data_IF_919675151254
#
_entry.id   IF_919675151254
#
_cell.length_a   1.000
_cell.length_b   1.000
_cell.length_c   1.000
_cell.angle_alpha   90.00
_cell.angle_beta   90.00
_cell.angle_gamma   90.00
#
_symmetry.space_group_name_H-M   'P 1'
#
loop_
_entity.id
_entity.type
_entity.pdbx_description
1 polymer ?
#
# COMPACT_ATOMS: atom_id res chain seq x y z
N UNK A 1 8.46 19.05 4.56
CA UNK A 1 7.24 18.54 3.82
C UNK A 1 7.62 18.00 2.71
N UNK A 2 7.23 16.51 2.89
CA UNK A 2 7.60 15.62 1.13
C UNK A 2 6.55 15.67 0.43
N UNK A 3 6.52 16.08 -0.63
CA UNK A 3 5.55 15.91 -2.32
C UNK A 3 5.16 14.49 -3.12
N UNK A 4 3.84 14.29 -3.13
CA UNK A 4 4.05 12.87 -4.06
C UNK A 4 2.56 13.20 -4.78
N UNK A 5 2.24 12.33 -5.67
CA UNK A 5 1.54 11.97 -6.93
C UNK A 5 0.37 10.51 -6.92
N UNK A 6 -0.51 10.67 -6.32
CA UNK A 6 -0.86 9.68 -6.58
C UNK A 6 -2.36 9.51 -8.35
N UNK A 7 -1.83 8.25 -9.14
CA UNK A 7 -2.69 8.13 -9.97
C UNK A 7 -2.96 6.45 -10.10
N UNK A 8 -4.47 6.65 -11.29
CA UNK A 8 -4.31 5.37 -11.68
C UNK A 8 -3.97 5.48 -12.99
N UNK A 9 -2.77 4.75 -13.05
CA UNK A 9 -2.12 4.08 -14.23
C UNK A 9 -3.47 3.23 -15.18
N UNK A 10 -3.15 3.92 -16.28
CA UNK A 10 -4.52 3.36 -17.76
C UNK A 10 -3.54 3.57 -19.06
N UNK A 11 -4.60 3.01 -19.87
CA UNK A 11 -3.73 2.83 -21.18
C UNK A 11 -3.98 4.51 -22.29
N UNK A 12 -4.95 4.90 -21.33
CA UNK A 12 -5.17 6.83 -21.76
C UNK A 12 -4.49 7.62 -20.66
N UNK A 13 -3.77 7.43 -19.81
CA UNK A 13 -2.90 8.22 -19.03
C UNK A 13 -1.80 8.53 -19.77
N UNK A 14 -0.74 9.16 -19.12
CA UNK A 14 0.70 9.42 -19.11
C UNK A 14 1.27 8.12 -18.18
N UNK A 15 2.14 7.85 -19.13
CA UNK A 15 2.78 6.37 -19.02
C UNK A 15 3.43 6.56 -17.85
N UNK A 16 3.88 5.46 -17.02
CA UNK A 16 4.66 5.57 -15.58
C UNK A 16 6.02 5.74 -15.49
N UNK A 17 6.69 5.68 -16.55
CA UNK A 17 8.18 6.24 -16.77
C UNK A 17 8.04 7.45 -17.47
N UNK A 18 7.28 7.80 -18.04
CA UNK A 18 7.26 9.28 -18.44
C UNK A 18 7.19 10.90 -17.20
N UNK A 19 6.09 9.82 -16.33
CA UNK A 19 5.50 11.08 -15.16
C UNK A 19 6.53 10.85 -14.04
N UNK A 20 7.25 9.31 -13.95
CA UNK A 20 8.14 9.56 -12.65
C UNK A 20 9.03 10.49 -12.92
N UNK A 21 9.83 10.39 -14.74
CA UNK A 21 11.00 11.53 -14.89
C UNK A 21 10.16 12.68 -14.55
N UNK A 22 8.99 13.58 -15.00
CA UNK A 22 8.90 14.80 -14.99
C UNK A 22 8.29 14.65 -13.55
N UNK A 23 7.96 13.87 -12.49
CA UNK A 23 7.96 14.18 -11.52
C UNK A 23 9.12 14.52 -10.27
N UNK A 24 10.77 13.93 -10.90
CA UNK A 24 11.54 13.64 -10.18
C UNK A 24 12.45 14.95 -10.63
N UNK A 25 12.31 15.67 -11.79
CA UNK A 25 13.10 16.77 -12.92
C UNK A 25 12.64 17.91 -11.69
N UNK A 26 11.39 17.63 -11.26
CA UNK A 26 10.47 18.71 -10.34
C UNK A 26 10.55 18.64 -8.83
N UNK A 27 10.97 17.75 -8.41
CA UNK A 27 11.42 17.25 -6.72
C UNK A 27 10.47 16.92 -6.08
N UNK A 28 9.51 16.01 -6.75
CA UNK A 28 8.77 15.53 -6.66
C UNK A 28 9.13 14.27 -5.58
N UNK A 29 8.95 13.63 -3.73
CA UNK A 29 9.65 12.65 -3.73
C UNK A 29 8.71 11.26 -4.03
N UNK A 30 7.25 11.09 -4.12
CA UNK A 30 6.64 10.15 -4.41
C UNK A 30 6.32 9.73 -5.49
N UNK A 31 5.54 8.49 -6.32
CA UNK A 31 4.64 8.31 -7.38
C UNK A 31 3.59 7.13 -6.82
N UNK A 32 2.18 7.55 -6.74
CA UNK A 32 1.85 5.78 -5.79
C UNK A 32 0.49 5.69 -6.87
N UNK A 33 0.58 4.71 -7.36
CA UNK A 33 0.09 3.40 -8.30
C UNK A 33 -1.02 3.29 -7.50
N UNK A 34 -2.56 3.21 -7.66
CA UNK A 34 -3.11 2.79 -7.34
C UNK A 34 -4.04 0.89 -7.94
N UNK A 35 -4.70 0.52 -7.25
CA UNK A 35 -5.02 -1.05 -7.33
C UNK A 35 -6.08 -1.40 -7.49
N UNK A 36 -7.03 -1.82 -8.50
CA UNK A 36 -8.38 -2.75 -8.87
C UNK A 36 -8.04 -3.72 -9.65
N UNK A 37 -8.12 -4.43 -9.15
CA UNK A 37 -7.87 -6.03 -10.24
C UNK A 37 -9.11 -6.16 -11.06
N UNK A 38 -10.44 -5.75 -10.74
CA UNK A 38 -11.51 -6.11 -11.80
C UNK A 38 -12.57 -5.14 -10.29
N UNK A 39 -13.62 -4.28 -11.29
CA UNK A 39 -14.89 -4.29 -10.37
C UNK A 39 -15.69 -5.27 -11.15
N UNK A 40 -16.54 -6.17 -9.91
CA UNK A 40 -17.05 -6.85 -10.14
C UNK A 40 -19.07 -6.44 -10.91
N UNK A 41 -19.13 -6.85 -11.80
CA UNK A 41 -21.03 -6.74 -12.50
C UNK A 41 -22.35 -7.44 -12.33
N UNK A 42 -22.88 -7.27 -11.45
CA UNK A 42 -24.11 -6.54 -11.24
C UNK A 42 -23.11 -5.83 -9.80
N UNK A 43 -22.44 -4.98 -9.13
CA UNK A 43 -22.43 -4.18 -7.99
C UNK A 43 -23.45 -4.02 -6.73
N UNK A 44 -22.97 -4.86 -5.76
CA UNK A 44 -23.80 -5.24 -4.65
C UNK A 44 -22.89 -3.90 -3.28
N UNK A 45 -22.02 -3.99 -3.23
CA UNK A 45 -21.16 -2.95 -2.70
C UNK A 45 -21.22 -1.73 -2.94
N UNK A 46 -22.29 -0.35 -2.15
CA UNK A 46 -21.91 0.75 -2.62
C UNK A 46 -20.89 1.14 -2.15
N UNK A 47 -20.13 2.01 -3.50
CA UNK A 47 -19.06 2.91 -3.27
C UNK A 47 -19.65 4.29 -2.54
N UNK A 48 -18.11 4.96 -2.33
CA UNK A 48 -18.79 6.64 -1.45
C UNK A 48 -18.99 7.54 -2.83
N UNK A 49 -18.45 7.45 -3.99
CA UNK A 49 -18.91 8.25 -5.41
C UNK A 49 -19.29 7.11 -6.27
N UNK A 50 -19.68 8.05 -7.42
CA UNK A 50 -19.11 7.21 -8.84
C UNK A 50 -18.49 6.68 -9.21
N UNK A 51 -18.13 5.25 -9.89
CA UNK A 51 -16.81 4.81 -10.19
C UNK A 51 -16.45 5.54 -11.55
N UNK A 52 -15.71 6.23 -11.80
CA UNK A 52 -14.90 6.82 -13.32
C UNK A 52 -13.85 5.24 -13.71
N UNK A 53 -14.14 5.17 -15.11
CA UNK A 53 -13.72 4.36 -16.06
C UNK A 53 -12.05 4.12 -15.80
N UNK A 54 -11.25 5.05 -14.71
CA UNK A 54 -10.11 4.93 -14.88
C UNK A 54 -9.93 3.28 -13.35
N UNK A 55 -11.34 3.37 -12.60
CA UNK A 55 -11.07 1.97 -11.85
C UNK A 55 -11.23 0.75 -12.58
N UNK A 56 -11.61 0.67 -13.96
CA UNK A 56 -12.05 -0.49 -14.31
C UNK A 56 -10.91 -1.28 -15.46
N UNK A 57 -9.59 -0.06 -15.55
CA UNK A 57 -8.49 -0.19 -16.79
C UNK A 57 -7.34 0.18 -16.28
N UNK A 58 -7.13 0.18 -14.80
CA UNK A 58 -6.03 0.42 -13.67
C UNK A 58 -5.33 -0.31 -14.00
N UNK A 59 -3.93 -0.26 -14.34
CA UNK A 59 -3.08 -1.36 -14.27
C UNK A 59 -2.35 -1.99 -13.23
N UNK A 60 -1.92 -2.99 -13.01
CA UNK A 60 -1.47 -4.09 -12.25
C UNK A 60 -0.46 -3.00 -11.73
N UNK A 61 -0.10 -2.49 -10.24
CA UNK A 61 0.62 -1.56 -9.69
C UNK A 61 2.23 -2.04 -9.66
N UNK A 62 2.49 -3.45 -9.58
CA UNK A 62 4.02 -3.70 -9.65
C UNK A 62 4.73 -3.52 -10.91
N UNK A 63 3.42 -3.72 -11.91
CA UNK A 63 3.97 -3.33 -13.37
C UNK A 63 4.77 -2.73 -13.78
N UNK A 64 3.59 -1.14 -13.36
CA UNK A 64 3.70 0.36 -13.36
C UNK A 64 5.18 0.65 -12.66
N UNK A 65 4.93 0.27 -11.79
CA UNK A 65 6.06 1.02 -10.52
C UNK A 65 7.39 0.76 -11.02
N UNK A 66 7.33 -0.75 -10.95
CA UNK A 66 8.73 -1.39 -12.42
C UNK A 66 9.48 -0.43 -13.05
N UNK A 67 8.27 0.10 -13.77
CA UNK A 67 8.59 1.18 -14.96
C UNK A 67 9.14 2.28 -14.59
N UNK A 68 8.65 3.04 -14.08
CA UNK A 68 8.46 4.20 -13.07
C UNK A 68 9.94 4.40 -12.13
N UNK A 69 10.20 3.02 -11.60
CA UNK A 69 11.41 2.93 -11.00
C UNK A 69 12.68 2.71 -11.56
N UNK A 70 12.68 2.21 -12.55
CA UNK A 70 13.91 2.18 -13.93
C UNK A 70 14.11 2.89 -14.89
N UNK A 71 12.84 4.19 -14.85
CA UNK A 71 13.17 5.00 -15.31
C UNK A 71 14.10 6.73 -14.44
N UNK A 72 13.65 6.32 -12.76
CA UNK A 72 14.29 6.89 -12.03
C UNK A 72 15.44 7.21 -11.34
N UNK A 73 16.33 7.79 -10.76
CA UNK A 73 17.17 7.38 -9.61
C UNK A 73 16.90 7.73 -8.20
N UNK A 74 16.19 8.83 -7.41
CA UNK A 74 15.47 9.12 -6.07
C UNK A 74 14.02 9.38 -5.91
N UNK A 75 13.67 9.42 -6.89
CA UNK A 75 11.69 9.18 -6.41
C UNK A 75 11.60 7.69 -5.93
N UNK A 76 10.83 7.77 -4.96
CA UNK A 76 10.15 6.67 -4.52
C UNK A 76 9.21 6.32 -4.60
N UNK A 77 8.92 4.82 -5.50
CA UNK A 77 7.93 4.31 -5.68
C UNK A 77 7.17 3.89 -4.85
N UNK A 78 5.24 3.91 -4.84
CA UNK A 78 4.34 3.18 -4.33
C UNK A 78 3.69 2.50 -4.18
N UNK A 79 2.82 1.76 -3.60
CA UNK A 79 1.63 1.18 -4.15
C UNK A 79 0.72 2.14 -3.28
N UNK A 80 -0.32 2.62 -3.81
CA UNK A 80 -1.51 3.58 -3.49
C UNK A 80 -2.91 3.57 -3.56
N UNK A 81 -3.48 2.38 -2.91
CA UNK A 81 -2.52 0.83 -1.95
C UNK A 81 -2.92 -0.67 -2.39
N UNK A 82 -1.86 -1.40 -2.22
CA UNK A 82 -2.03 -2.81 -2.73
C UNK A 82 -3.45 -3.02 -1.74
N UNK A 83 -4.15 -3.72 -2.45
CA UNK A 83 -5.30 -4.73 -2.24
C UNK A 83 -4.62 -6.11 -1.66
N UNK A 84 -3.66 -6.33 -0.78
CA UNK A 84 -3.02 -7.42 0.02
C UNK A 84 -3.92 -8.77 0.63
N UNK A 85 -5.32 -8.06 0.50
CA UNK A 85 -5.94 -9.64 0.55
C UNK A 85 -6.67 -10.17 -0.57
N UNK A 86 -6.41 -9.42 -1.43
CA UNK A 86 -6.71 -10.08 -3.36
C UNK A 86 -5.83 -10.81 -3.68
N UNK A 87 -4.15 -10.80 -3.06
CA UNK A 87 -3.16 -11.58 -3.87
C UNK A 87 -3.07 -12.76 -2.51
N UNK A 88 -1.99 -13.91 -3.28
CA UNK A 88 -1.26 -14.54 -2.71
C UNK A 88 -0.02 -14.11 -1.87
N UNK A 89 -0.11 -14.42 -0.18
CA UNK A 89 0.85 -13.95 0.02
C UNK A 89 2.65 -14.21 -0.17
N UNK A 90 3.06 -15.52 -0.63
CA UNK A 90 4.64 -15.84 -0.83
C UNK A 90 4.88 -15.01 -2.46
N UNK A 91 3.84 -15.38 -3.22
CA UNK A 91 4.34 -14.04 -4.52
C UNK A 91 4.27 -12.60 -4.26
N UNK A 92 3.40 -12.07 -3.07
CA UNK A 92 3.51 -10.70 -3.09
C UNK A 92 4.71 -10.43 -2.37
N UNK A 93 5.10 -11.27 -1.07
CA UNK A 93 6.38 -10.99 -0.53
C UNK A 93 7.49 -11.24 -1.67
N UNK A 94 7.40 -12.02 -2.58
CA UNK A 94 8.46 -12.10 -3.74
C UNK A 94 8.21 -10.72 -4.10
N UNK A 95 7.16 -10.08 -5.14
CA UNK A 95 7.09 -8.98 -5.58
C UNK A 95 7.65 -7.68 -5.14
N UNK A 96 7.09 -7.45 -3.78
CA UNK A 96 7.65 -6.55 -2.56
C UNK A 96 9.20 -6.65 -2.84
N UNK A 97 9.68 -7.57 -2.33
CA UNK A 97 11.53 -7.52 -2.44
C UNK A 97 12.11 -7.31 -3.85
N UNK A 98 11.55 -7.89 -5.22
CA UNK A 98 11.78 -7.67 -5.96
C UNK A 98 11.77 -6.44 -6.86
N UNK A 99 10.95 -6.00 -6.27
CA UNK A 99 10.50 -4.46 -6.42
C UNK A 99 11.47 -3.03 -5.83
N UNK A 100 11.75 -3.75 -4.32
CA UNK A 100 12.46 -3.05 -3.52
C UNK A 100 13.76 -3.41 -4.15
N UNK A 101 14.37 -4.21 -4.63
CA UNK A 101 16.04 -4.38 -4.68
C UNK A 101 15.88 -3.71 -6.53
N UNK A 102 15.16 -3.77 -7.35
CA UNK A 102 15.06 -2.89 -8.48
C UNK A 102 15.04 -1.14 -8.16
N UNK A 103 14.33 -0.89 -8.03
CA UNK A 103 14.02 0.26 -6.96
C UNK A 103 15.16 1.03 -6.24
N UNK A 104 16.47 0.19 -5.93
CA UNK A 104 17.72 0.81 -5.73
C UNK A 104 17.14 0.61 -3.66
N UNK A 105 15.77 0.01 -3.36
CA UNK A 105 15.63 0.70 -1.84
C UNK A 105 14.57 1.66 -1.71
N UNK A 106 13.83 1.88 -3.06
CA UNK A 106 13.10 2.88 -2.97
C UNK A 106 11.91 3.26 -3.19
N UNK A 107 11.04 1.77 -2.81
CA UNK A 107 9.69 1.23 -2.81
C UNK A 107 9.25 1.66 -1.01
N UNK A 108 8.04 2.03 -1.41
CA UNK A 108 7.16 2.48 -0.23
C UNK A 108 5.87 1.03 -0.48
N UNK A 109 5.46 0.50 0.60
CA UNK A 109 4.35 -0.86 -0.25
C UNK A 109 3.60 -0.41 1.03
N UNK A 110 2.31 0.26 0.32
CA UNK A 110 1.47 0.63 0.56
C UNK A 110 0.06 -0.36 0.40
N UNK A 111 -0.56 -0.55 1.91
CA UNK A 111 -1.67 -1.43 2.37
C UNK A 111 -3.06 -0.96 1.87
N UNK A 112 -3.83 -1.98 1.63
CA UNK A 112 -5.24 -2.19 2.35
C UNK A 112 -6.26 -3.28 2.26
N UNK A 113 -7.36 -3.12 2.75
CA UNK A 113 -7.77 -4.26 3.16
C UNK A 113 -9.06 -4.20 2.42
N UNK A 114 -9.28 -3.07 1.45
CA UNK A 114 -10.57 -3.38 0.22
C UNK A 114 -11.34 -2.63 0.81
N UNK A 115 -12.67 -2.18 -0.28
CA UNK A 115 -13.91 -1.85 0.50
C UNK A 115 -15.05 -2.19 -0.72
N UNK A 116 -14.62 -3.15 -1.70
CA UNK A 116 -15.48 -3.56 -2.79
C UNK A 116 -15.54 -4.96 -2.46
N UNK A 117 -16.81 -5.76 -1.44
CA UNK A 117 -16.78 -6.92 -1.19
C UNK A 117 -16.68 -8.49 -2.21
N UNK A 118 -17.19 -7.94 -3.28
CA UNK A 118 -17.47 -8.72 -4.11
C UNK A 118 -15.94 -8.81 -4.73
N UNK A 119 -15.33 -7.49 -4.95
CA UNK A 119 -14.46 -8.20 -5.39
C UNK A 119 -13.28 -9.21 -4.52
N UNK A 120 -13.28 -8.70 -3.23
CA UNK A 120 -12.38 -9.29 -2.14
C UNK A 120 -12.59 -10.96 -2.42
N UNK A 121 -14.61 -11.14 -2.43
CA UNK A 121 -14.54 -12.36 -2.63
C UNK A 121 -14.45 -13.40 -3.31
N UNK A 122 -14.13 -12.45 -4.71
CA UNK A 122 -13.74 -13.35 -5.96
C UNK A 122 -12.13 -13.93 -5.80
N UNK A 123 -11.41 -13.00 -5.05
CA UNK A 123 -10.08 -13.68 -4.77
C UNK A 123 -10.22 -14.37 -3.81
N UNK A 124 -11.02 -15.28 -3.19
CA UNK A 124 -11.24 -16.45 -2.33
C UNK A 124 -11.27 -15.87 -0.65
N UNK A 125 -11.17 -14.34 -0.90
CA UNK A 125 -10.95 -13.98 1.01
C UNK A 125 -12.35 -13.69 1.59
N UNK A 126 -12.70 -14.83 2.67
CA UNK A 126 -14.06 -14.15 3.06
C UNK A 126 -13.90 -12.58 3.42
N UNK A 127 -15.15 -12.22 3.60
CA UNK A 127 -14.76 -10.35 4.07
C UNK A 127 -14.97 -10.40 5.31
N UNK A 128 -15.53 -10.69 5.82
CA UNK A 128 -15.69 -10.38 6.88
C UNK A 128 -14.04 -10.87 8.01
N UNK A 129 -13.42 -11.96 7.43
CA UNK A 129 -12.37 -12.29 8.27
C UNK A 129 -10.94 -11.11 7.48
N UNK A 130 -11.22 -10.47 6.61
CA UNK A 130 -10.25 -9.69 5.82
C UNK A 130 -9.17 -9.01 6.07
N UNK A 131 -9.69 -8.07 7.85
CA UNK A 131 -8.48 -7.74 8.57
C UNK A 131 -7.94 -8.10 9.55
N UNK A 132 -8.39 -9.52 9.74
CA UNK A 132 -7.48 -10.66 10.15
C UNK A 132 -6.63 -11.38 9.24
N UNK A 133 -6.91 -11.68 8.19
CA UNK A 133 -6.21 -11.97 6.73
C UNK A 133 -5.35 -11.06 6.31
N UNK A 134 -5.25 -9.67 6.55
CA UNK A 134 -4.26 -8.40 6.00
C UNK A 134 -3.38 -8.71 7.11
N UNK A 135 -3.76 -8.33 8.54
CA UNK A 135 -2.66 -8.71 9.67
C UNK A 135 -1.50 -9.92 9.35
N UNK A 136 -2.13 -10.81 9.58
CA UNK A 136 -1.62 -12.17 9.22
C UNK A 136 -0.91 -12.32 7.81
N UNK A 137 -1.20 -12.02 6.66
CA UNK A 137 -0.33 -11.52 5.63
C UNK A 137 0.52 -10.71 5.72
N UNK A 138 0.75 -9.89 6.22
CA UNK A 138 1.47 -8.65 6.49
C UNK A 138 3.11 -8.99 7.56
N UNK A 139 2.59 -10.00 8.60
CA UNK A 139 3.28 -10.46 9.83
C UNK A 139 4.11 -11.64 8.82
N UNK A 140 3.76 -12.60 8.12
CA UNK A 140 4.06 -13.42 7.36
C UNK A 140 4.81 -12.65 5.98
N UNK A 141 4.64 -12.00 5.47
CA UNK A 141 5.94 -11.16 4.31
C UNK A 141 7.22 -10.48 5.26
N UNK A 142 6.96 -9.56 6.42
CA UNK A 142 7.62 -9.74 7.22
C UNK A 142 8.77 -10.78 7.65
N UNK A 143 8.11 -12.05 8.01
CA UNK A 143 8.86 -12.87 8.32
C UNK A 143 10.05 -13.57 7.06
N UNK A 144 9.09 -13.66 5.93
CA UNK A 144 10.02 -13.99 4.68
C UNK A 144 11.22 -13.14 4.25
N UNK A 145 10.53 -11.78 4.31
CA UNK A 145 11.92 -10.71 4.32
C UNK A 145 13.11 -10.45 5.09
N UNK A 146 12.98 -10.99 6.42
CA UNK A 146 14.07 -10.62 7.52
C UNK A 146 14.71 -12.07 7.89
N UNK A 147 14.06 -13.38 7.97
CA UNK A 147 14.40 -14.66 8.08
C UNK A 147 15.13 -15.29 6.68
N UNK A 148 16.38 -16.08 7.44
CA UNK A 148 16.26 -16.69 6.48
C UNK A 148 16.10 -18.21 5.87
N UNK A 149 15.29 -18.63 6.61
CA UNK A 149 14.22 -19.60 6.48
C UNK A 149 13.21 -19.40 7.50
N UNK A 150 11.75 -18.70 6.74
CA UNK A 150 10.96 -18.21 7.36
C UNK A 150 9.71 -19.08 7.33
N UNK A 151 9.01 -18.92 8.50
CA UNK A 151 8.17 -19.99 8.63
C UNK A 151 6.67 -19.45 9.45
N UNK A 152 5.43 -19.85 8.74
CA UNK A 152 4.43 -18.59 9.35
C UNK A 152 2.99 -19.63 9.57
N UNK A 153 2.51 -19.53 10.82
CA UNK A 153 1.03 -20.11 11.16
C UNK A 153 0.33 -19.31 12.24
N UNK A 154 -0.29 -18.77 11.35
CA UNK A 154 -1.67 -17.79 11.68
C UNK A 154 -3.25 -18.55 11.93
N UNK A 155 -4.10 -18.07 11.41
CA UNK A 155 -5.80 -18.89 11.70
C UNK A 155 -6.09 -18.85 9.90
N UNK A 156 -5.57 -17.78 9.45
CA UNK A 156 -5.90 -17.45 7.66
C UNK A 156 -4.26 -18.18 6.81
N UNK A 157 -3.67 -17.19 7.41
CA UNK A 157 -2.07 -17.60 6.51
C UNK A 157 -1.25 -18.56 7.61
N UNK A 158 -0.46 -19.61 6.58
CA UNK A 158 0.41 -19.97 7.06
C UNK A 158 1.14 -21.05 6.24
N UNK A 159 2.58 -21.63 5.82
CA UNK A 159 3.42 -22.34 5.26
C UNK A 159 4.50 -22.76 6.36
N UNK A 160 4.94 -24.08 5.76
CA UNK A 160 6.44 -24.17 6.24
C UNK A 160 7.48 -23.74 6.07
N UNK A 161 8.33 -24.26 7.05
CA UNK A 161 9.80 -23.39 6.61
C UNK A 161 10.04 -23.74 4.92
N UNK A 162 10.52 -22.37 4.54
CA UNK A 162 10.97 -22.10 3.12
C UNK A 162 12.45 -21.36 3.02
N UNK A 163 12.88 -21.67 1.96
CA UNK A 163 13.86 -20.47 1.37
C UNK A 163 13.61 -19.52 0.45
N UNK A 164 13.49 -18.28 0.57
CA UNK A 164 13.12 -17.20 -0.91
C UNK A 164 13.73 -16.23 -0.85
N UNK A 165 14.50 -15.83 -1.89
CA UNK A 165 15.37 -14.70 -2.05
C UNK A 165 14.88 -14.11 -3.48
N UNK A 166 15.50 -12.36 -3.84
CA UNK A 166 16.20 -11.69 -3.04
C UNK A 166 15.64 -11.63 -1.68
N UNK A 167 16.24 -10.99 -0.39
CA UNK A 167 15.84 -10.35 0.54
C UNK A 167 15.80 -8.99 0.00
N UNK A 168 14.64 -8.05 0.77
CA UNK A 168 14.03 -6.78 0.07
C UNK A 168 15.92 -6.03 0.16
N UNK A 169 16.47 -5.13 -0.41
CA UNK A 169 16.83 -3.87 -0.05
C UNK A 169 17.36 -3.33 1.11
N UNK A 170 16.04 -2.55 1.23
CA UNK A 170 16.17 -1.67 2.46
C UNK A 170 16.19 -2.52 4.22
N UNK A 171 16.34 -2.40 4.74
CA UNK A 171 16.44 -3.40 6.02
C UNK A 171 15.51 -2.41 7.51
N UNK A 172 15.02 -3.12 7.67
CA UNK A 172 14.86 -4.95 7.97
C UNK A 172 14.60 -5.00 6.73
N UNK A 173 12.72 -4.20 6.38
CA UNK A 173 11.97 -4.66 4.97
C UNK A 173 11.86 -3.42 4.75
N UNK A 174 11.21 -3.06 3.38
CA UNK A 174 10.52 -2.20 2.54
C UNK A 174 9.17 -1.16 3.80
N UNK A 175 9.28 -0.16 4.11
CA UNK A 175 8.23 0.55 4.66
C UNK A 175 6.51 0.18 4.36
N UNK A 176 5.94 -0.53 5.58
CA UNK A 176 4.70 -0.53 4.84
C UNK A 176 3.75 0.30 5.94
N UNK A 177 2.94 1.22 4.89
CA UNK A 177 2.50 2.51 4.76
C UNK A 177 0.72 1.41 4.81
N UNK A 178 0.53 1.44 5.78
CA UNK A 178 -1.01 1.34 6.46
C UNK A 178 -2.38 2.37 5.53
N UNK A 179 -3.52 1.94 4.85
CA UNK A 179 -4.30 3.11 4.29
C UNK A 179 -5.47 3.06 5.10
N UNK A 180 -6.11 3.74 5.59
CA UNK A 180 -7.51 3.44 5.47
C UNK A 180 -8.02 4.77 6.53
N UNK A 181 -9.27 4.84 6.83
CA UNK A 181 -9.67 5.54 7.50
C UNK A 181 -9.56 5.49 8.94
N UNK A 182 -9.45 6.87 10.23
CA UNK A 182 -8.90 6.69 11.37
C UNK A 182 -10.52 6.34 11.94
N UNK A 183 -10.68 5.44 13.13
CA UNK A 183 -9.50 5.55 13.78
C UNK A 183 -8.82 3.86 13.45
N UNK A 184 -9.48 3.08 12.82
CA UNK A 184 -9.17 1.75 12.50
C UNK A 184 -7.99 1.37 11.81
N UNK A 185 -7.83 2.25 10.90
CA UNK A 185 -6.73 1.98 10.14
C UNK A 185 -5.20 2.75 10.94
N UNK A 186 -5.58 3.36 11.44
CA UNK A 186 -4.62 4.34 12.65
C UNK A 186 -4.26 2.86 13.87
N UNK A 187 -4.56 2.34 14.55
CA UNK A 187 -4.80 1.71 15.13
C UNK A 187 -3.97 0.37 14.58
N UNK A 188 -4.45 -0.44 13.48
CA UNK A 188 -3.79 -1.11 13.13
C UNK A 188 -2.18 -0.77 12.00
N UNK A 189 -2.19 0.50 11.94
CA UNK A 189 -0.67 1.37 11.27
C UNK A 189 -0.29 0.71 12.61
N UNK A 190 -0.27 1.41 13.32
CA UNK A 190 0.46 1.38 14.72
C UNK A 190 0.76 0.37 15.59
N UNK A 191 -0.10 -1.03 15.10
CA UNK A 191 0.37 -2.68 15.63
C UNK A 191 1.22 -3.08 14.89
N UNK A 192 1.12 -3.18 13.11
CA UNK A 192 2.61 -3.71 12.47
C UNK A 192 2.65 -2.95 11.33
N UNK A 193 2.39 -1.94 11.50
CA UNK A 193 2.77 -0.83 10.06
C UNK A 193 4.17 0.07 10.84
N UNK A 194 4.64 1.19 9.67
CA UNK A 194 5.43 1.60 9.54
C UNK A 194 5.44 3.16 9.22
N UNK A 195 3.90 3.34 9.18
CA UNK A 195 3.32 4.47 8.82
C UNK A 195 1.68 4.69 8.23
N UNK A 196 0.81 5.14 8.37
CA UNK A 196 -0.37 5.39 8.08
C UNK A 196 -0.68 6.88 6.65
N UNK A 197 -2.09 6.25 5.61
CA UNK A 197 -1.95 6.51 4.96
C UNK A 197 -3.79 7.05 4.87
N UNK A 198 -4.40 7.90 5.55
CA UNK A 198 -5.77 8.15 6.00
C UNK A 198 -6.40 8.44 4.45
N UNK A 199 -7.58 7.76 4.73
CA UNK A 199 -8.37 7.75 3.44
C UNK A 199 -8.91 9.41 3.57
N UNK A 200 -8.91 10.13 2.46
CA UNK A 200 -9.27 11.61 2.25
C UNK A 200 -10.78 12.27 2.67
N UNK A 201 -11.51 11.02 2.43
CA UNK A 201 -12.97 10.86 2.97
C UNK A 201 -13.16 10.53 4.57
N UNK A 202 -12.05 10.47 5.01
CA UNK A 202 -12.15 9.96 6.69
C UNK A 202 -12.11 10.84 7.97
N UNK A 203 -12.05 12.19 7.02
CA UNK A 203 -11.97 13.39 8.43
C UNK A 203 -10.93 14.27 8.49
N UNK A 204 -11.52 15.78 9.09
CA UNK A 204 -10.22 16.49 8.95
C UNK A 204 -8.78 16.30 9.39
N UNK A 205 -7.82 16.24 8.94
CA UNK A 205 -6.64 16.17 9.62
C UNK A 205 -6.01 16.73 11.00
N UNK A 206 -6.83 18.02 11.38
CA UNK A 206 -6.48 18.81 12.28
C UNK A 206 -7.09 18.01 13.44
N UNK A 207 -8.55 17.30 12.95
CA UNK A 207 -8.68 16.54 14.62
C UNK A 207 -7.76 15.16 14.73
N UNK A 208 -7.74 14.09 13.58
CA UNK A 208 -7.52 13.19 13.96
C UNK A 208 -5.77 13.13 13.81
N UNK A 209 -4.75 14.11 13.21
CA UNK A 209 -3.37 13.83 13.74
C UNK A 209 -2.76 13.90 15.20
N UNK A 210 -3.11 14.70 16.08
CA UNK A 210 -3.52 15.11 17.32
C UNK A 210 -3.75 13.72 18.58
N UNK A 211 -4.82 13.05 17.49
CA UNK A 211 -5.34 12.00 18.28
C UNK A 211 -4.51 10.64 17.85
N UNK A 212 -3.84 10.53 16.99
CA UNK A 212 -3.10 9.38 16.23
C UNK A 212 -2.00 9.73 17.07
N UNK A 213 -1.32 11.14 16.85
CA UNK A 213 -0.01 10.90 17.93
C UNK A 213 -0.18 10.18 19.20
N UNK A 214 -1.42 11.35 19.62
CA UNK A 214 -1.66 10.18 21.33
C UNK A 214 -1.45 8.64 20.98
N UNK A 215 -2.03 8.12 19.98
CA UNK A 215 -2.46 6.88 19.84
C UNK A 215 -1.55 5.69 19.55
N UNK A 216 -0.73 6.56 19.36
CA UNK A 216 1.01 5.62 19.09
C UNK A 216 1.46 5.83 20.21
N UNK A 217 1.94 7.32 21.10
CA UNK A 217 2.56 6.97 22.42
C UNK A 217 1.83 6.60 23.60
N UNK A 218 0.61 6.08 23.46
CA UNK A 218 0.34 5.04 24.31
C UNK A 218 0.23 3.79 24.20
N UNK A 219 0.63 3.08 23.18
CA UNK A 219 0.91 1.88 22.32
C UNK A 219 2.43 1.75 22.20
N UNK A 220 3.08 2.58 23.20
CA UNK A 220 4.65 2.71 23.11
C UNK A 220 5.32 2.85 21.51
N UNK A 221 4.33 3.59 20.78
CA UNK A 221 5.16 3.87 19.48
C UNK A 221 5.78 5.23 19.55
N UNK A 222 7.05 5.27 18.62
CA UNK A 222 7.40 6.62 18.42
C UNK A 222 6.54 7.29 17.50
N UNK A 223 5.83 8.27 17.74
CA UNK A 223 4.89 8.41 16.41
C UNK A 223 5.82 9.65 15.63
N UNK A 224 6.70 10.07 15.18
CA UNK A 224 7.70 10.31 14.57
C UNK A 224 8.55 9.12 14.19
N UNK A 225 8.44 7.99 13.82
CA UNK A 225 8.41 6.63 13.12
C UNK A 225 7.72 6.34 12.44
N UNK A 226 5.91 6.78 12.54
CA UNK A 226 4.77 6.69 11.95
C UNK A 226 4.62 8.15 10.52
N UNK A 227 5.58 8.14 9.75
CA UNK A 227 4.85 9.24 9.31
C UNK A 227 3.36 8.86 8.80
N UNK A 228 2.54 9.79 8.41
CA UNK A 228 1.33 10.46 7.51
C UNK A 228 1.19 10.64 6.16
N UNK A 229 0.81 9.99 5.13
CA UNK A 229 0.83 10.25 4.31
C UNK A 229 -0.47 10.92 3.60
N UNK A 230 -0.96 12.19 3.24
CA UNK A 230 -2.37 13.09 2.98
C UNK A 230 -2.57 12.98 1.58
N UNK A 231 -3.48 11.98 1.35
CA UNK A 231 -4.07 12.30 -0.54
C UNK A 231 -5.08 13.23 -0.19
N UNK A 232 -5.16 13.26 -1.78
CA UNK A 232 -6.71 13.83 -1.90
C UNK A 232 -6.43 15.23 -1.45
N UNK A 233 -5.47 16.03 -1.67
CA UNK A 233 -5.51 17.38 -1.70
C UNK A 233 -5.85 18.42 -2.93
N UNK A 234 -7.08 19.31 -2.40
CA UNK A 234 -7.59 19.68 -3.65
C UNK A 234 -6.41 20.58 -4.56
N UNK A 235 -7.31 20.80 -5.68
CA UNK A 235 -6.19 20.78 -7.18
C UNK A 235 -5.83 22.53 -6.73
N UNK A 236 -6.44 23.02 -5.76
CA UNK A 236 -6.38 24.77 -5.38
C UNK A 236 -5.59 24.82 -4.17
N UNK A 237 -4.47 25.30 -4.04
CA UNK A 237 -3.82 25.84 -3.07
C UNK A 237 -3.94 27.28 -2.05
N UNK A 238 -5.43 28.05 -2.73
CA UNK A 238 -6.23 28.66 -1.99
C UNK A 238 -7.03 28.70 -1.45
#
# INVERSE_FOLDING_TARGET
>A
MEFGASIFFTDYSITPAELAVAMEERGFDSVWAAEHSHIPVPRRTRADSELGKRYYDVMDPFVTLTAAACATKRLRVATGICLVIQRDTIQTAKLVASLDQVSGGRFLFGIGGGWNQEEIENHGTVFATRMQKMREQIEAMKAIWTATKPEYRGELVEFGTMMTWPKPAQKPHPPVILGGAFPWAARRAIRYGDGWYPNAAGGNPEEYLPAFRKMAADAGRDADSLPVTIGGAPDDLD
#
